data_IF_381763405679
#
_entry.id   IF_381763405679
#
_cell.length_a   1.000
_cell.length_b   1.000
_cell.length_c   1.000
_cell.angle_alpha   90.00
_cell.angle_beta   90.00
_cell.angle_gamma   90.00
#
_symmetry.space_group_name_H-M   'P 1'
#
loop_
_entity.id
_entity.type
_entity.pdbx_description
1 polymer ?
#
# COMPACT_ATOMS: atom_id res chain seq x y z
N UNK A 1 16.19 -26.00 -57.58
CA UNK A 1 16.01 -24.24 -56.71
C UNK A 1 17.12 -23.57 -57.82
N UNK A 2 16.77 -22.52 -58.73
CA UNK A 2 17.47 -21.38 -58.99
C UNK A 2 17.90 -20.21 -58.25
N UNK A 3 18.94 -19.84 -58.01
CA UNK A 3 19.80 -19.17 -57.09
C UNK A 3 19.01 -17.96 -56.49
N UNK A 4 18.60 -17.22 -57.33
CA UNK A 4 17.30 -16.13 -56.97
C UNK A 4 15.77 -16.48 -56.32
N UNK A 5 15.80 -17.63 -55.89
CA UNK A 5 14.90 -17.95 -54.91
C UNK A 5 15.69 -18.03 -53.68
N UNK A 6 16.72 -18.97 -53.64
CA UNK A 6 17.13 -18.87 -52.52
C UNK A 6 17.76 -17.70 -51.44
N UNK A 7 17.74 -16.26 -52.53
CA UNK A 7 18.30 -14.71 -51.89
C UNK A 7 16.80 -14.66 -51.39
N UNK A 8 16.04 -15.00 -52.44
CA UNK A 8 14.60 -13.93 -51.88
C UNK A 8 14.18 -14.84 -50.90
N UNK A 9 14.36 -16.19 -50.64
CA UNK A 9 13.66 -16.68 -48.91
C UNK A 9 14.83 -16.50 -48.09
N UNK A 10 16.14 -16.08 -48.02
CA UNK A 10 16.98 -15.63 -47.33
C UNK A 10 16.29 -14.30 -46.79
N UNK A 11 16.22 -13.49 -47.64
CA UNK A 11 15.89 -11.78 -47.54
C UNK A 11 14.23 -11.88 -46.29
N UNK A 12 13.16 -12.69 -46.90
CA UNK A 12 11.85 -13.13 -46.15
C UNK A 12 12.53 -13.78 -44.88
N UNK A 13 13.36 -15.14 -44.64
CA UNK A 13 13.58 -15.26 -43.15
C UNK A 13 14.36 -14.54 -42.54
N UNK A 14 14.96 -13.30 -43.26
CA UNK A 14 15.62 -12.20 -42.29
C UNK A 14 14.83 -11.21 -41.63
N UNK A 15 13.58 -10.73 -43.05
CA UNK A 15 12.28 -9.83 -42.23
C UNK A 15 11.87 -10.68 -41.22
N UNK A 16 11.55 -12.27 -41.32
CA UNK A 16 10.45 -12.08 -40.13
C UNK A 16 11.57 -12.29 -38.86
N UNK A 17 13.04 -12.83 -38.60
CA UNK A 17 13.19 -12.36 -37.91
C UNK A 17 14.00 -10.68 -37.00
N UNK A 18 13.76 -9.97 -38.17
CA UNK A 18 13.94 -8.58 -37.55
C UNK A 18 12.68 -8.18 -36.86
N UNK A 19 11.71 -8.58 -37.75
CA UNK A 19 10.32 -8.59 -37.31
C UNK A 19 10.01 -9.01 -35.27
N UNK A 20 10.06 -10.48 -35.38
CA UNK A 20 9.96 -10.94 -33.85
C UNK A 20 10.81 -10.17 -33.25
N UNK A 21 12.39 -9.67 -33.35
CA UNK A 21 13.37 -9.24 -32.74
C UNK A 21 13.12 -7.69 -32.28
N UNK A 22 12.35 -6.95 -33.25
CA UNK A 22 11.29 -5.76 -32.96
C UNK A 22 10.44 -5.65 -32.32
N UNK A 23 9.71 -7.00 -31.91
CA UNK A 23 8.34 -6.72 -31.55
C UNK A 23 8.97 -7.81 -29.85
N UNK A 24 10.30 -8.31 -29.83
CA UNK A 24 10.48 -9.30 -28.39
C UNK A 24 10.63 -7.60 -27.68
N UNK A 25 11.88 -6.86 -28.35
CA UNK A 25 12.69 -5.59 -27.54
C UNK A 25 11.79 -5.14 -27.13
N UNK A 26 10.33 -4.78 -27.79
CA UNK A 26 9.30 -3.55 -27.95
C UNK A 26 8.40 -4.35 -26.61
N UNK A 27 8.14 -5.58 -26.08
CA UNK A 27 7.58 -5.98 -25.23
C UNK A 27 8.25 -6.16 -24.22
N UNK A 28 8.98 -6.38 -23.76
CA UNK A 28 9.81 -6.24 -22.36
C UNK A 28 10.42 -5.23 -22.28
N UNK A 29 10.86 -4.27 -22.59
CA UNK A 29 11.37 -2.75 -22.30
C UNK A 29 9.61 -1.91 -21.90
N UNK A 30 8.76 -2.12 -22.86
CA UNK A 30 7.55 -1.66 -22.18
C UNK A 30 6.73 -2.29 -21.04
N UNK A 31 6.97 -3.67 -20.41
CA UNK A 31 6.35 -3.91 -19.28
C UNK A 31 7.65 -3.85 -18.18
N UNK A 32 8.58 -3.81 -18.31
CA UNK A 32 9.64 -3.18 -17.52
C UNK A 32 9.67 -1.51 -16.76
N UNK A 33 9.18 -0.87 -17.97
CA UNK A 33 9.06 0.55 -17.75
C UNK A 33 7.67 0.66 -16.97
N UNK A 34 6.88 -0.16 -17.21
CA UNK A 34 5.42 0.02 -16.89
C UNK A 34 5.44 -0.38 -15.30
N UNK A 35 6.39 -1.51 -14.99
CA UNK A 35 6.20 -1.61 -13.46
C UNK A 35 7.14 -0.53 -12.60
N UNK A 36 8.31 0.42 -13.15
CA UNK A 36 9.00 0.64 -13.10
C UNK A 36 7.87 2.23 -12.64
N UNK A 37 7.14 2.30 -13.35
CA UNK A 37 6.55 4.13 -13.10
C UNK A 37 4.76 3.41 -12.53
N UNK A 38 4.76 2.56 -12.18
CA UNK A 38 3.43 1.88 -11.38
C UNK A 38 4.13 1.76 -9.73
N UNK A 39 5.36 1.50 -9.59
CA UNK A 39 6.19 1.29 -8.36
C UNK A 39 6.91 2.51 -7.82
N UNK A 40 6.67 3.38 -8.84
CA UNK A 40 6.89 5.26 -8.25
C UNK A 40 6.09 5.51 -7.78
N UNK A 41 4.59 5.53 -8.66
CA UNK A 41 3.42 5.66 -8.21
C UNK A 41 3.21 5.52 -7.06
N UNK A 42 2.94 4.27 -6.61
CA UNK A 42 3.02 3.49 -5.58
C UNK A 42 3.57 4.07 -4.15
N UNK A 43 5.14 3.83 -4.82
CA UNK A 43 6.19 4.76 -3.46
C UNK A 43 5.75 5.98 -3.26
N UNK A 44 5.94 7.00 -3.79
CA UNK A 44 5.18 8.33 -3.71
C UNK A 44 4.00 8.27 -2.86
N UNK A 45 2.69 7.43 -3.29
CA UNK A 45 1.66 7.73 -2.52
C UNK A 45 2.04 7.12 -1.47
N UNK A 46 2.60 6.35 -0.87
CA UNK A 46 3.25 5.70 0.03
C UNK A 46 4.07 6.99 1.24
N UNK A 47 5.05 7.79 0.46
CA UNK A 47 5.69 8.33 1.01
C UNK A 47 4.84 9.63 1.64
N UNK A 48 3.89 10.53 0.77
CA UNK A 48 3.03 11.07 1.34
C UNK A 48 2.23 10.61 2.32
N UNK A 49 1.39 9.55 2.71
CA UNK A 49 1.14 8.93 3.55
C UNK A 49 1.84 8.80 5.08
N UNK A 50 2.99 8.66 4.71
CA UNK A 50 4.22 8.14 5.21
C UNK A 50 4.38 9.90 6.77
N UNK A 51 4.76 10.57 5.77
CA UNK A 51 4.90 12.08 6.16
C UNK A 51 3.93 12.91 6.87
N UNK A 52 2.67 12.50 6.40
CA UNK A 52 1.19 13.30 7.01
C UNK A 52 1.48 12.01 8.56
N UNK A 53 1.80 10.95 8.83
CA UNK A 53 1.90 10.47 10.05
C UNK A 53 2.74 10.98 10.81
N UNK A 54 4.02 11.36 10.49
CA UNK A 54 5.02 11.45 10.70
C UNK A 54 4.84 13.08 11.54
N UNK A 55 3.45 13.88 10.38
CA UNK A 55 3.71 14.98 11.25
C UNK A 55 2.88 15.21 11.91
N UNK A 56 1.72 13.96 11.97
CA UNK A 56 0.68 13.78 12.85
C UNK A 56 1.36 13.46 14.55
N UNK A 57 2.41 12.82 14.18
CA UNK A 57 2.96 12.20 15.32
C UNK A 57 3.90 13.34 16.02
N UNK A 58 4.41 14.18 15.45
CA UNK A 58 5.76 15.22 15.70
C UNK A 58 4.23 16.18 16.44
N UNK A 59 2.96 16.59 16.07
CA UNK A 59 1.79 17.35 16.94
C UNK A 59 1.61 17.21 18.46
N UNK A 60 2.32 16.86 19.23
CA UNK A 60 1.87 16.61 20.74
C UNK A 60 0.14 17.04 20.99
N UNK A 61 -0.04 18.10 20.58
CA UNK A 61 -1.78 18.13 20.53
C UNK A 61 -2.33 17.19 20.37
N UNK A 62 -2.19 16.65 18.64
CA UNK A 62 -2.53 15.76 18.31
C UNK A 62 -2.70 14.12 18.18
N UNK A 63 -1.14 14.24 19.38
CA UNK A 63 -1.04 12.19 19.44
C UNK A 63 -1.54 12.65 21.54
N UNK A 64 -2.26 13.83 21.64
CA UNK A 64 -2.91 13.73 23.01
C UNK A 64 -4.59 13.33 22.60
N UNK A 65 -4.54 14.56 21.69
CA UNK A 65 -6.19 13.85 21.00
C UNK A 65 -6.71 12.08 20.86
N UNK A 66 -5.38 11.63 20.61
CA UNK A 66 -5.74 10.35 19.71
C UNK A 66 -5.75 9.63 20.77
N UNK A 67 -5.28 9.84 22.17
CA UNK A 67 -5.43 9.34 23.87
C UNK A 67 -6.76 9.46 23.86
N UNK A 68 -7.33 10.56 23.27
CA UNK A 68 -8.62 10.96 24.07
C UNK A 68 -9.83 10.33 23.24
N UNK A 69 -9.58 9.52 22.27
CA UNK A 69 -10.72 9.29 20.90
C UNK A 69 -11.66 8.05 21.47
N UNK A 70 -11.40 7.51 22.06
CA UNK A 70 -12.21 6.61 23.30
C UNK A 70 -13.23 7.07 24.13
N UNK A 71 -13.08 8.96 24.61
CA UNK A 71 -13.99 9.48 25.52
C UNK A 71 -14.35 10.59 24.58
N UNK A 72 -13.59 11.31 23.44
CA UNK A 72 -14.08 11.95 22.73
C UNK A 72 -14.00 11.91 21.06
N UNK A 73 -16.04 11.29 20.97
CA UNK A 73 -16.39 11.18 19.59
C UNK A 73 -16.40 11.71 18.18
N UNK A 74 -16.45 13.23 18.96
CA UNK A 74 -16.67 14.13 18.03
C UNK A 74 -14.75 14.22 17.29
N UNK A 75 -14.01 14.12 17.95
CA UNK A 75 -12.52 14.13 17.49
C UNK A 75 -12.19 12.62 16.85
N UNK A 76 -12.36 11.93 17.70
CA UNK A 76 -12.18 10.29 16.96
C UNK A 76 -12.80 10.44 15.13
N UNK A 77 -14.13 11.19 15.50
CA UNK A 77 -15.31 10.97 13.92
C UNK A 77 -14.32 12.05 12.69
N UNK A 78 -13.83 13.01 12.96
CA UNK A 78 -12.90 14.15 12.64
C UNK A 78 -11.88 13.12 12.06
N UNK A 79 -11.21 12.67 12.65
CA UNK A 79 -9.91 11.92 12.72
C UNK A 79 -10.44 10.71 11.19
N UNK A 80 -11.22 9.68 11.77
CA UNK A 80 -12.04 8.67 10.40
C UNK A 80 -12.31 9.98 9.10
N UNK A 81 -12.67 10.89 9.70
CA UNK A 81 -13.42 11.66 8.23
C UNK A 81 -12.37 11.82 7.14
N UNK A 82 -11.23 12.59 7.88
CA UNK A 82 -10.02 13.10 7.31
C UNK A 82 -8.95 12.04 6.75
N UNK A 83 -9.28 11.18 7.53
CA UNK A 83 -7.95 9.99 6.76
C UNK A 83 -8.21 8.50 6.30
N UNK A 84 -9.60 8.05 6.93
CA UNK A 84 -10.23 6.43 6.30
C UNK A 84 -9.65 6.54 5.17
N UNK A 85 -10.19 7.39 4.34
CA UNK A 85 -10.68 7.09 2.85
C UNK A 85 -9.72 7.09 1.91
N UNK A 86 -8.45 8.05 2.66
CA UNK A 86 -6.75 7.53 2.39
C UNK A 86 -6.03 6.41 3.04
N UNK A 87 -6.90 5.41 3.26
CA UNK A 87 -6.58 4.54 3.96
C UNK A 87 -5.64 4.09 4.88
N UNK A 88 -5.67 5.64 5.94
CA UNK A 88 -5.16 5.47 6.72
C UNK A 88 -5.81 5.10 8.59
N UNK A 89 -5.39 4.09 8.57
CA UNK A 89 -5.96 3.61 9.94
C UNK A 89 -5.63 4.13 11.44
N UNK A 90 -5.76 3.98 12.32
CA UNK A 90 -5.26 4.42 13.91
C UNK A 90 -5.76 3.60 14.73
N UNK A 91 -4.76 3.05 15.40
CA UNK A 91 -5.39 1.94 16.69
C UNK A 91 -4.75 2.78 17.89
N UNK A 92 -4.91 2.87 18.84
CA UNK A 92 -4.62 3.65 20.17
C UNK A 92 -4.53 2.12 21.43
N UNK A 93 -3.99 2.05 22.23
CA UNK A 93 -3.81 1.13 23.15
C UNK A 93 -3.26 2.04 24.51
N UNK A 94 -3.96 1.47 25.20
CA UNK A 94 -3.75 2.22 26.90
C UNK A 94 -3.65 1.03 27.75
N UNK A 95 -2.32 0.42 28.18
CA UNK A 95 -1.60 -0.31 28.96
C UNK A 95 -1.61 -2.03 28.20
N UNK A 96 -1.40 -1.91 27.18
CA UNK A 96 -1.62 -2.65 26.03
C UNK A 96 -2.91 -3.20 25.73
N UNK A 97 -3.88 -2.83 26.04
CA UNK A 97 -5.60 -2.93 25.72
C UNK A 97 -5.67 -2.35 24.87
N UNK A 98 -6.82 -2.17 23.74
CA UNK A 98 -6.77 -1.51 22.96
C UNK A 98 -8.06 -0.49 23.20
N UNK A 99 -7.73 0.60 23.06
CA UNK A 99 -8.65 1.44 23.76
C UNK A 99 -10.09 2.24 22.39
N UNK A 100 -9.01 1.77 21.10
CA UNK A 100 -9.44 2.79 19.90
C UNK A 100 -9.48 2.06 18.57
N UNK A 101 -10.06 1.41 17.79
CA UNK A 101 -9.63 1.65 16.44
C UNK A 101 -10.78 2.87 15.63
N UNK A 102 -9.91 3.22 14.54
CA UNK A 102 -10.84 3.88 13.38
C UNK A 102 -11.14 3.28 12.45
N UNK A 103 -11.20 1.62 12.30
CA UNK A 103 -11.75 0.75 10.86
C UNK A 103 -11.63 -0.22 11.71
N UNK A 104 -12.96 -1.37 11.23
CA UNK A 104 -12.72 -2.96 11.48
C UNK A 104 -12.65 -3.46 10.75
N UNK A 105 -11.34 -3.27 9.55
CA UNK A 105 -11.28 -3.96 8.27
C UNK A 105 -10.00 -4.60 8.77
N UNK A 106 -9.00 -4.45 9.48
CA UNK A 106 -8.04 -5.28 10.18
C UNK A 106 -7.30 -5.00 11.78
N UNK A 107 -6.58 -5.83 12.07
CA UNK A 107 -6.29 -5.44 13.59
C UNK A 107 -5.11 -6.54 13.19
N UNK A 108 -3.92 -6.59 13.71
CA UNK A 108 -2.27 -7.52 13.95
C UNK A 108 -2.89 -8.38 14.85
N UNK A 109 -3.04 -9.72 14.67
CA UNK A 109 -3.14 -10.61 15.78
C UNK A 109 -2.43 -10.63 16.66
N UNK A 110 -1.00 -9.95 16.70
CA UNK A 110 -0.46 -9.57 18.12
C UNK A 110 0.91 -8.38 17.84
N UNK A 111 0.16 -7.28 18.69
CA UNK A 111 0.77 -5.82 18.90
C UNK A 111 2.23 -5.81 19.16
N UNK A 112 2.58 -6.88 20.44
CA UNK A 112 3.77 -6.98 20.87
C UNK A 112 4.82 -7.42 20.04
N UNK A 113 4.66 -8.32 18.73
CA UNK A 113 5.20 -8.75 17.50
C UNK A 113 5.31 -7.33 16.70
N UNK A 114 4.85 -6.47 16.84
CA UNK A 114 5.49 -5.37 15.78
C UNK A 114 6.03 -4.33 16.46
N UNK A 115 6.82 -4.05 15.98
CA UNK A 115 8.57 -3.09 16.64
C UNK A 115 8.10 -1.78 16.34
N UNK A 116 8.83 -1.33 16.96
CA UNK A 116 8.41 0.66 16.96
C UNK A 116 8.76 1.02 15.66
N UNK A 117 8.17 1.84 15.28
CA UNK A 117 8.92 2.37 13.80
C UNK A 117 7.70 2.18 12.83
N UNK A 118 8.26 1.65 11.58
CA UNK A 118 7.35 1.16 10.20
C UNK A 118 7.82 -0.17 10.13
N UNK A 119 6.93 -1.15 10.07
CA UNK A 119 6.94 -2.78 9.70
C UNK A 119 5.53 -3.46 8.18
N UNK A 120 5.97 -3.87 7.69
CA UNK A 120 4.85 -4.43 6.74
C UNK A 120 4.54 -5.58 7.23
N UNK A 121 3.18 -5.72 7.26
CA UNK A 121 2.11 -6.73 7.53
C UNK A 121 1.01 -7.72 6.80
N UNK A 122 1.17 -8.40 6.20
CA UNK A 122 0.41 -8.83 5.48
C UNK A 122 -1.37 -9.41 6.73
N UNK A 123 -2.00 -9.50 6.11
CA UNK A 123 -3.49 -9.83 6.89
C UNK A 123 -4.23 -10.43 5.96
N UNK A 124 -4.97 -10.52 6.81
CA UNK A 124 -6.20 -11.85 5.86
C UNK A 124 -6.98 -10.86 4.60
N UNK A 125 -7.23 -9.61 4.93
CA UNK A 125 -7.93 -8.69 4.08
C UNK A 125 -7.03 -7.78 3.66
N UNK A 126 -5.53 -7.91 3.77
CA UNK A 126 -4.36 -7.11 2.77
C UNK A 126 -3.14 -6.76 2.63
N UNK A 127 -2.76 -5.86 2.36
CA UNK A 127 -1.17 -5.76 2.59
C UNK A 127 -1.28 -4.43 3.89
N UNK A 128 -0.99 -4.20 4.32
CA UNK A 128 -0.62 -3.03 5.37
C UNK A 128 0.78 -2.59 5.78
N UNK A 129 1.50 -1.44 5.82
CA UNK A 129 2.76 -0.07 6.38
C UNK A 129 1.63 -0.34 7.80
N UNK A 130 2.59 -0.57 9.28
CA UNK A 130 2.37 -0.30 10.04
C UNK A 130 3.30 0.27 11.10
N UNK A 131 2.79 1.88 11.36
CA UNK A 131 3.85 2.74 11.78
C UNK A 131 3.22 3.07 13.77
N UNK A 132 4.34 1.86 14.01
CA UNK A 132 4.06 2.03 15.56
C UNK A 132 4.82 2.79 16.60
N UNK A 133 3.83 3.95 17.28
CA UNK A 133 4.27 4.80 18.37
C UNK A 133 4.23 4.56 19.87
N UNK A 134 4.96 4.36 20.78
CA UNK A 134 4.94 4.45 21.94
C UNK A 134 5.29 5.34 23.10
N UNK A 135 4.63 5.81 24.29
CA UNK A 135 4.74 7.11 24.72
C UNK A 135 4.44 6.57 26.23
N UNK A 136 5.22 5.57 26.92
CA UNK A 136 4.94 5.25 28.46
C UNK A 136 4.08 4.05 28.08
N UNK A 137 2.88 4.11 28.71
CA UNK A 137 1.38 3.08 28.61
C UNK A 137 0.95 3.53 27.49
N UNK A 138 1.18 4.18 26.55
CA UNK A 138 0.09 4.28 25.58
C UNK A 138 0.62 3.94 24.29
N UNK A 139 0.39 3.32 23.41
CA UNK A 139 0.51 3.15 21.82
C UNK A 139 -0.31 3.44 21.02
N UNK A 140 0.01 4.32 19.95
CA UNK A 140 -0.39 4.79 18.94
C UNK A 140 0.29 3.65 17.54
N UNK A 141 -0.62 2.94 16.77
CA UNK A 141 -0.21 1.87 15.36
C UNK A 141 -1.12 2.74 14.55
N UNK A 142 -0.50 3.66 13.58
CA UNK A 142 -0.84 3.63 11.92
C UNK A 142 -1.23 2.47 11.42
N UNK A 143 -2.19 2.08 10.39
CA UNK A 143 -2.11 1.08 9.55
C UNK A 143 -2.40 1.85 8.33
N UNK A 144 -1.34 2.13 7.05
CA UNK A 144 -1.74 2.47 6.01
C UNK A 144 -1.57 1.11 4.97
N UNK A 145 -3.56 1.13 4.33
CA UNK A 145 -3.19 -0.04 3.17
C UNK A 145 -2.01 0.46 1.87
N UNK A 146 -1.84 -0.57 1.83
CA UNK A 146 -1.14 -0.68 0.70
C UNK A 146 -2.14 -1.67 -0.69
N UNK A 147 -2.36 -2.83 -0.33
CA UNK A 147 -2.97 -3.33 -1.05
C UNK A 147 -4.32 -4.08 -0.77
N UNK A 148 -5.37 -3.63 -0.93
CA UNK A 148 -6.43 -4.75 -0.53
C UNK A 148 -6.50 -6.33 -1.08
N UNK A 149 -6.70 -7.09 -0.61
CA UNK A 149 -6.61 -9.07 -0.79
C UNK A 149 -7.70 -9.53 0.30
N UNK A 150 -9.20 -9.49 -0.47
CA UNK A 150 -10.18 -10.18 0.14
C UNK A 150 -10.32 -11.75 -0.81
N UNK A 151 -10.60 -12.77 0.01
CA UNK A 151 -10.57 -13.87 -0.29
C UNK A 151 -12.31 -14.31 -1.26
N UNK A 152 -13.29 -13.23 -0.78
CA UNK A 152 -14.73 -13.35 -1.46
C UNK A 152 -15.06 -11.68 -1.86
N UNK A 153 -15.15 -11.32 -2.83
CA UNK A 153 -16.01 -10.18 -3.56
C UNK A 153 -17.12 -9.92 -3.72
N UNK A 154 -17.39 -8.51 -3.21
CA UNK A 154 -18.83 -7.84 -3.34
C UNK A 154 -19.23 -6.50 -3.05
N UNK A 155 -20.24 -6.00 -3.35
CA UNK A 155 -20.30 -4.74 -3.24
C UNK A 155 -19.96 -3.81 -2.47
N UNK A 156 -19.36 -4.38 -0.84
CA UNK A 156 -18.85 -4.00 0.19
C UNK A 156 -17.28 -4.35 0.02
N UNK A 157 -16.75 -5.39 -0.44
CA UNK A 157 -15.00 -5.96 -0.47
C UNK A 157 -14.94 -5.94 -2.03
N UNK A 158 -13.82 -4.82 -2.28
CA UNK A 158 -13.30 -4.84 -3.33
C UNK A 158 -11.88 -5.02 -2.91
N UNK A 159 -11.39 -5.80 -4.30
CA UNK A 159 -9.65 -6.35 -4.75
C UNK A 159 -9.07 -5.20 -5.31
N UNK A 160 -10.24 -3.77 -5.54
CA UNK A 160 -9.71 -3.26 -6.69
C UNK A 160 -8.55 -1.84 -5.96
N UNK A 161 -7.73 -1.63 -6.70
CA UNK A 161 -6.74 -0.56 -6.30
C UNK A 161 -7.47 0.73 -5.44
N UNK A 162 -6.55 0.97 -4.32
CA UNK A 162 -6.69 2.11 -3.81
C UNK A 162 -6.19 2.75 -4.44
N UNK A 163 -6.88 4.49 -5.06
CA UNK A 163 -6.55 5.33 -5.74
C UNK A 163 -5.28 6.18 -4.71
#
# INVERSE_FOLDING_TARGET
MGIGFKIRALLLLLGICCIVTALSINQSLNEAKLIDHEAGILQDNLAQKEQEIANFLKDKNRVSQARQFHQNSTNALRFISNYRDNGINILTYEKENLSFWSSIRAFPKNITSVKEGSSFIPLENGFYEVIKKTYGEFTILFMITIKNQYTIENQYLSNQRIR
#
